data_IF_069927232410
#
_entry.id   IF_069927232410
#
_cell.length_a   1.000
_cell.length_b   1.000
_cell.length_c   1.000
_cell.angle_alpha   90.00
_cell.angle_beta   90.00
_cell.angle_gamma   90.00
#
_symmetry.space_group_name_H-M   'P 1'
#
loop_
_entity.id
_entity.type
_entity.pdbx_description
1 polymer ?
#
# COMPACT_ATOMS: atom_id res chain seq x y z
N UNK A 1 -14.41 14.43 -11.21
CA UNK A 1 -13.81 15.02 -9.87
C UNK A 1 -14.02 16.21 -9.76
N UNK A 2 -14.95 17.06 -8.59
CA UNK A 2 -14.49 18.29 -8.30
C UNK A 2 -13.70 19.20 -7.93
N UNK A 3 -13.03 20.72 -8.36
CA UNK A 3 -11.64 21.10 -7.59
C UNK A 3 -11.90 20.53 -6.13
N UNK A 4 -12.64 20.85 -5.31
CA UNK A 4 -12.43 20.82 -3.86
C UNK A 4 -12.36 19.12 -3.55
N UNK A 5 -12.84 17.90 -4.60
CA UNK A 5 -12.20 16.75 -3.99
C UNK A 5 -10.67 16.14 -4.31
N UNK A 6 -9.99 17.13 -5.86
CA UNK A 6 -8.65 17.41 -5.90
C UNK A 6 -8.28 17.69 -4.67
N UNK A 7 -8.22 19.31 -4.69
CA UNK A 7 -7.56 19.89 -3.54
C UNK A 7 -7.42 19.29 -1.62
N UNK A 8 -8.43 18.50 -1.55
CA UNK A 8 -8.44 17.49 -0.58
C UNK A 8 -7.52 16.31 -1.23
N UNK A 9 -7.40 15.51 -2.27
CA UNK A 9 -6.41 14.36 -2.63
C UNK A 9 -5.24 14.93 -2.27
N UNK A 10 -5.10 16.10 -3.10
CA UNK A 10 -3.44 16.88 -2.79
C UNK A 10 -2.84 17.11 -1.47
N UNK A 11 -3.87 17.67 -0.57
CA UNK A 11 -3.64 17.91 1.01
C UNK A 11 -2.84 16.40 1.81
N UNK A 12 -4.58 15.11 1.33
CA UNK A 12 -3.84 13.84 1.67
C UNK A 12 -2.93 13.33 1.26
N UNK A 13 -2.51 13.26 0.00
CA UNK A 13 -1.25 13.22 -0.68
C UNK A 13 0.32 13.81 -0.16
N UNK A 14 0.43 14.90 0.05
CA UNK A 14 1.19 15.83 1.34
C UNK A 14 1.24 15.37 2.73
N UNK A 15 0.62 15.30 3.21
CA UNK A 15 0.50 15.75 4.52
C UNK A 15 -0.23 14.37 5.33
N UNK A 16 -1.11 13.52 4.49
CA UNK A 16 -1.19 12.11 5.19
C UNK A 16 -2.77 12.27 5.41
N UNK A 17 -3.20 13.53 6.46
CA UNK A 17 -4.43 12.86 7.16
C UNK A 17 -4.63 14.76 7.34
N UNK A 18 -6.39 14.95 7.53
CA UNK A 18 -7.01 16.00 7.47
C UNK A 18 -8.29 15.82 8.55
N UNK A 19 -8.65 16.70 9.16
CA UNK A 19 -9.49 16.85 10.10
C UNK A 19 -10.93 17.82 9.51
N UNK A 20 -11.71 17.85 10.18
CA UNK A 20 -13.38 18.96 9.48
C UNK A 20 -12.76 20.06 10.18
N UNK A 21 -11.72 20.31 10.81
CA UNK A 21 -11.56 21.79 11.14
C UNK A 21 -10.79 22.66 10.32
N UNK A 22 -9.32 21.36 9.93
CA UNK A 22 -8.29 21.86 9.15
C UNK A 22 -9.04 22.40 7.59
N UNK A 23 -10.11 21.15 7.21
CA UNK A 23 -10.58 21.21 5.86
C UNK A 23 -11.64 22.54 5.78
N UNK A 24 -12.24 22.77 6.93
CA UNK A 24 -12.52 23.88 7.11
C UNK A 24 -12.51 25.47 6.51
N UNK A 25 -11.04 25.44 7.85
CA UNK A 25 -10.32 26.60 8.43
C UNK A 25 -9.41 26.62 6.75
N UNK A 26 -8.83 25.95 6.43
CA UNK A 26 -7.90 26.29 4.73
C UNK A 26 -8.14 25.87 3.76
N UNK A 27 -9.51 25.12 3.47
CA UNK A 27 -10.02 24.79 1.86
C UNK A 27 -11.01 25.07 2.13
N UNK A 28 -11.80 25.57 3.06
CA UNK A 28 -13.15 26.29 2.76
C UNK A 28 -14.13 24.92 2.72
N UNK A 29 -13.60 23.54 2.54
CA UNK A 29 -14.33 22.81 2.49
C UNK A 29 -15.39 22.15 3.70
N UNK A 30 -16.97 22.51 3.92
CA UNK A 30 -17.48 22.47 5.10
C UNK A 30 -18.23 21.20 5.25
N UNK A 31 -18.65 20.35 4.35
CA UNK A 31 -18.80 19.03 3.91
C UNK A 31 -17.59 18.22 3.54
N UNK A 32 -16.84 17.61 4.40
CA UNK A 32 -15.54 17.09 4.46
C UNK A 32 -16.17 15.41 4.27
N UNK A 33 -16.62 15.05 5.14
CA UNK A 33 -17.73 13.35 5.26
C UNK A 33 -17.77 13.18 3.54
N UNK A 34 -18.21 13.90 2.97
CA UNK A 34 -19.06 13.77 1.61
C UNK A 34 -18.06 13.81 0.20
N UNK A 35 -16.67 14.66 0.52
CA UNK A 35 -15.68 14.59 -0.16
C UNK A 35 -14.73 13.33 -0.01
N UNK A 36 -14.90 12.96 1.15
CA UNK A 36 -14.06 11.96 1.69
C UNK A 36 -14.62 10.14 1.20
N UNK A 37 -16.01 10.43 0.50
CA UNK A 37 -16.61 9.40 0.68
C UNK A 37 -16.54 9.16 -0.95
N UNK A 38 -16.95 10.54 -1.66
CA UNK A 38 -16.26 10.73 -3.26
C UNK A 38 -14.93 10.25 -3.54
N UNK A 39 -13.84 10.01 -2.66
CA UNK A 39 -12.28 9.85 -2.62
C UNK A 39 -12.51 8.06 -2.73
N UNK A 40 -13.60 7.56 -1.69
CA UNK A 40 -13.19 6.28 -1.56
C UNK A 40 -14.04 5.71 -3.18
N UNK A 41 -15.06 5.89 -3.36
CA UNK A 41 -15.64 6.11 -4.52
C UNK A 41 -14.73 5.71 -5.55
N UNK A 42 -13.37 6.99 -5.59
CA UNK A 42 -12.41 6.98 -6.57
C UNK A 42 -11.52 6.12 -6.93
N UNK A 43 -11.97 4.98 -5.11
CA UNK A 43 -11.06 3.68 -4.99
C UNK A 43 -9.88 4.43 -4.52
N UNK A 44 -9.56 5.49 -3.79
CA UNK A 44 -9.02 5.70 -2.19
C UNK A 44 -8.77 5.62 -1.19
N UNK A 45 -7.97 4.40 -0.61
CA UNK A 45 -8.25 4.29 0.91
C UNK A 45 -8.13 5.15 1.80
N UNK A 46 -8.99 5.03 2.80
CA UNK A 46 -9.22 6.10 4.13
C UNK A 46 -10.06 6.00 4.67
N UNK A 47 -8.84 5.92 5.72
CA UNK A 47 -9.15 5.48 7.00
C UNK A 47 -9.65 6.68 8.32
N UNK A 48 -10.60 6.38 8.66
CA UNK A 48 -11.35 7.17 9.81
C UNK A 48 -10.92 7.17 10.96
N UNK A 49 -10.92 7.55 12.26
CA UNK A 49 -10.17 7.57 13.49
C UNK A 49 -11.06 8.70 14.65
N UNK A 50 -11.51 8.20 15.48
CA UNK A 50 -12.27 9.35 16.54
C UNK A 50 -10.96 9.57 17.67
N UNK A 51 -10.80 10.89 17.60
CA UNK A 51 -9.58 11.52 18.64
C UNK A 51 -10.36 12.83 19.09
N UNK A 52 -10.03 13.29 20.39
CA UNK A 52 -10.37 14.08 21.58
C UNK A 52 -9.29 15.29 21.22
N UNK A 53 -9.67 16.33 21.51
CA UNK A 53 -9.35 17.40 21.60
C UNK A 53 -9.00 17.86 22.80
N UNK A 54 -8.25 19.22 22.98
CA UNK A 54 -7.83 19.41 24.56
C UNK A 54 -8.94 19.99 25.47
N UNK A 55 -10.64 19.94 24.67
CA UNK A 55 -11.79 20.26 25.30
C UNK A 55 -11.87 19.08 25.59
N UNK A 56 -11.91 17.77 25.33
CA UNK A 56 -12.34 16.56 25.49
C UNK A 56 -13.68 16.35 24.67
N UNK A 57 -13.65 17.39 23.53
CA UNK A 57 -14.59 17.09 22.18
C UNK A 57 -14.04 16.38 20.95
N UNK A 58 -14.74 15.33 20.82
CA UNK A 58 -14.32 14.29 19.83
C UNK A 58 -14.91 14.48 18.71
N UNK A 59 -13.69 14.51 17.38
CA UNK A 59 -13.56 14.79 15.99
C UNK A 59 -13.03 13.69 15.30
N UNK A 60 -13.63 13.87 13.80
CA UNK A 60 -12.68 12.65 12.81
C UNK A 60 -11.64 13.16 12.27
N UNK A 61 -10.49 12.40 12.49
CA UNK A 61 -9.27 12.46 11.47
C UNK A 61 -9.55 11.36 10.38
N UNK A 62 -9.11 11.70 8.79
CA UNK A 62 -9.19 11.14 8.24
C UNK A 62 -7.86 10.83 7.53
N UNK A 63 -7.06 9.44 7.28
CA UNK A 63 -5.91 9.63 6.83
C UNK A 63 -5.98 8.26 5.63
N UNK A 64 -5.20 9.30 4.51
CA UNK A 64 -4.92 8.52 3.25
C UNK A 64 -4.17 7.22 3.41
N UNK A 65 -4.63 6.05 3.59
CA UNK A 65 -3.32 5.02 3.66
C UNK A 65 -3.20 4.56 2.65
N UNK A 66 -1.86 4.93 2.19
CA UNK A 66 -0.77 4.57 0.67
C UNK A 66 -1.38 2.80 0.81
N UNK A 67 -1.54 2.88 -0.80
CA UNK A 67 -1.71 1.38 -1.07
C UNK A 67 -0.56 0.74 -0.61
N UNK A 68 -0.61 -1.12 -0.25
CA UNK A 68 0.72 -1.66 0.09
C UNK A 68 1.74 -1.15 -0.93
N UNK A 69 2.88 -0.63 -0.21
CA UNK A 69 3.95 0.30 -0.94
C UNK A 69 4.42 -0.97 -2.19
N UNK A 70 3.91 -0.87 -3.46
CA UNK A 70 4.49 -1.62 -4.38
C UNK A 70 5.64 -1.64 -4.57
N UNK A 71 5.93 -3.13 -4.61
CA UNK A 71 7.21 -3.03 -4.77
C UNK A 71 7.92 -2.30 -5.58
N UNK A 72 9.02 -1.29 -5.55
CA UNK A 72 9.60 -1.17 -7.15
C UNK A 72 10.56 -1.81 -7.34
N UNK A 73 11.51 -2.07 -8.42
CA UNK A 73 12.75 -2.88 -8.38
C UNK A 73 13.90 -1.94 -7.97
N UNK A 74 14.33 -2.31 -6.92
CA UNK A 74 15.58 -1.90 -6.12
C UNK A 74 15.07 -2.12 -4.40
N UNK A 75 13.75 -2.55 -4.04
CA UNK A 75 13.11 -2.14 -2.69
C UNK A 75 13.61 -3.87 -2.47
N UNK A 76 13.84 -3.40 -1.22
CA UNK A 76 13.97 -4.88 -0.06
C UNK A 76 12.62 -5.18 0.89
N UNK A 77 12.31 -6.56 0.09
CA UNK A 77 10.77 -7.18 0.23
C UNK A 77 11.04 -8.06 1.53
N UNK A 78 9.92 -8.59 2.02
CA UNK A 78 9.86 -9.27 3.07
C UNK A 78 8.43 -10.19 2.28
N UNK A 79 8.92 -11.41 2.18
CA UNK A 79 7.52 -12.57 1.59
C UNK A 79 6.76 -12.57 3.18
N UNK A 80 5.22 -12.38 3.24
CA UNK A 80 4.62 -12.41 3.99
C UNK A 80 3.57 -13.56 3.91
N UNK A 81 3.28 -14.16 2.83
CA UNK A 81 2.88 -15.99 3.20
C UNK A 81 3.67 -16.39 2.52
N UNK A 82 3.65 -17.95 2.35
CA UNK A 82 3.80 -19.40 2.43
C UNK A 82 3.88 -20.17 1.65
N UNK A 83 4.64 -20.43 0.62
CA UNK A 83 4.40 -21.20 -0.70
C UNK A 83 3.94 -20.57 -2.28
N UNK A 84 4.41 -20.94 -3.33
CA UNK A 84 3.75 -21.37 -4.25
C UNK A 84 4.18 -22.52 -5.37
N UNK A 85 3.47 -23.04 -6.06
CA UNK A 85 3.45 -24.20 -7.18
C UNK A 85 3.42 -23.37 -8.61
N UNK A 86 4.07 -23.09 -9.55
CA UNK A 86 3.94 -22.82 -10.93
C UNK A 86 3.04 -23.79 -11.67
N UNK A 87 1.95 -23.82 -12.01
CA UNK A 87 1.51 -24.49 -13.03
C UNK A 87 2.01 -23.85 -14.49
N UNK A 88 2.76 -24.25 -15.21
CA UNK A 88 2.42 -25.22 -16.36
C UNK A 88 3.63 -26.13 -16.69
N UNK A 89 3.36 -27.42 -17.14
CA UNK A 89 4.19 -28.60 -17.84
C UNK A 89 5.46 -29.00 -17.10
N UNK A 90 5.56 -29.81 -16.07
CA UNK A 90 6.19 -31.14 -15.59
C UNK A 90 7.94 -30.25 -15.80
N UNK A 91 7.82 -30.03 -13.95
CA UNK A 91 9.30 -30.22 -13.04
C UNK A 91 9.41 -28.59 -13.00
N UNK A 92 9.09 -28.08 -11.73
CA UNK A 92 9.81 -27.05 -11.07
C UNK A 92 9.19 -26.59 -9.76
N UNK A 93 8.88 -27.17 -8.57
CA UNK A 93 8.05 -26.45 -7.83
C UNK A 93 8.93 -25.96 -6.32
N UNK A 94 8.92 -24.31 -7.09
CA UNK A 94 9.79 -23.82 -6.34
C UNK A 94 9.17 -23.00 -4.85
N UNK A 95 9.23 -23.43 -3.56
CA UNK A 95 8.67 -22.65 -2.33
C UNK A 95 9.62 -21.67 -1.73
N UNK A 96 8.46 -20.55 -1.97
CA UNK A 96 9.57 -19.46 -0.55
C UNK A 96 8.79 -19.52 0.71
N UNK A 97 9.89 -19.31 1.62
CA UNK A 97 8.69 -19.76 2.66
C UNK A 97 8.47 -18.07 3.72
N UNK A 98 7.81 -17.82 4.42
CA UNK A 98 7.10 -16.37 5.36
C UNK A 98 8.32 -16.39 6.09
N UNK A 99 8.81 -14.71 5.60
CA UNK A 99 9.90 -14.14 6.70
C UNK A 99 11.07 -14.13 6.09
N UNK A 100 11.30 -14.79 4.35
CA UNK A 100 12.42 -14.64 3.80
C UNK A 100 12.81 -13.10 3.27
N UNK A 101 13.30 -12.35 2.89
CA UNK A 101 13.76 -10.91 2.62
C UNK A 101 14.14 -11.19 1.26
N UNK A 102 14.21 -10.34 0.38
CA UNK A 102 14.84 -9.91 -0.72
C UNK A 102 15.27 -8.87 -1.67
N UNK A 103 15.50 -8.59 -2.62
CA UNK A 103 15.41 -7.38 -3.75
C UNK A 103 14.99 -7.79 -4.39
N UNK A 104 13.93 -6.95 -5.23
CA UNK A 104 13.07 -6.58 -6.11
C UNK A 104 14.39 -6.25 -7.47
N UNK A 105 14.24 -7.29 -8.45
CA UNK A 105 15.42 -6.88 -9.73
C UNK A 105 14.47 -7.01 -10.79
N UNK A 106 12.72 -6.96 -10.92
CA UNK A 106 12.42 -6.92 -12.15
C UNK A 106 10.62 -7.09 -11.52
N UNK A 107 9.73 -6.46 -12.89
CA UNK A 107 8.16 -7.10 -12.57
C UNK A 107 8.13 -7.08 -13.72
N UNK A 108 6.62 -7.48 -13.66
CA UNK A 108 5.81 -7.97 -14.71
C UNK A 108 4.43 -6.85 -15.06
N UNK A 109 4.05 -7.62 -16.09
CA UNK A 109 2.63 -6.45 -16.58
C UNK A 109 1.59 -6.79 -15.39
N UNK A 110 1.50 -8.19 -15.12
CA UNK A 110 0.55 -8.48 -14.50
C UNK A 110 0.98 -8.68 -12.70
N UNK A 111 1.76 -7.59 -12.57
CA UNK A 111 1.93 -7.35 -11.31
C UNK A 111 2.63 -8.14 -10.27
N UNK A 112 3.21 -8.69 -10.55
CA UNK A 112 4.40 -9.89 -10.24
C UNK A 112 5.62 -9.40 -10.63
N UNK A 113 6.36 -10.10 -9.01
CA UNK A 113 7.67 -9.35 -8.94
C UNK A 113 8.59 -10.19 -8.87
N UNK A 114 9.92 -10.08 -9.77
CA UNK A 114 11.14 -10.84 -10.06
C UNK A 114 12.31 -10.31 -8.14
N UNK A 115 12.14 -11.83 -7.31
CA UNK A 115 13.04 -11.20 -6.55
C UNK A 115 14.29 -11.96 -6.56
N UNK A 116 15.29 -11.19 -5.62
CA UNK A 116 16.49 -12.15 -5.70
C UNK A 116 16.77 -12.45 -4.37
N UNK A 117 16.36 -13.53 -3.54
CA UNK A 117 16.64 -13.88 -2.31
C UNK A 117 18.40 -14.34 -1.58
N UNK A 118 18.81 -13.88 -0.99
CA UNK A 118 19.99 -14.12 -0.33
C UNK A 118 19.72 -15.86 0.25
N UNK A 119 19.13 -16.02 0.43
CA UNK A 119 19.06 -17.68 1.11
C UNK A 119 18.32 -18.38 0.33
N UNK A 120 18.52 -18.84 -1.16
CA UNK A 120 17.77 -18.83 -1.70
C UNK A 120 17.62 -20.94 -1.62
N UNK A 121 16.50 -21.82 -0.61
CA UNK A 121 16.80 -23.26 -0.73
C UNK A 121 17.16 -23.77 -1.33
N UNK A 122 16.58 -23.81 -2.80
CA UNK A 122 17.16 -24.48 -4.12
C UNK A 122 18.44 -23.15 -4.19
N UNK A 123 19.59 -23.92 -3.80
CA UNK A 123 20.83 -23.18 -4.33
C UNK A 123 20.84 -23.37 -5.75
N UNK A 124 20.21 -22.44 -6.76
CA UNK A 124 20.93 -21.74 -8.02
C UNK A 124 20.97 -20.43 -8.22
N UNK A 125 21.46 -19.36 -8.10
CA UNK A 125 22.02 -18.25 -7.62
C UNK A 125 20.50 -17.68 -8.85
N UNK A 126 19.18 -17.53 -8.21
CA UNK A 126 18.14 -17.71 -8.77
C UNK A 126 16.96 -17.21 -8.26
N UNK A 127 16.59 -16.24 -9.23
CA UNK A 127 15.39 -15.02 -8.78
C UNK A 127 14.16 -15.54 -8.91
N UNK A 128 13.14 -15.59 -8.43
CA UNK A 128 11.94 -16.33 -8.20
C UNK A 128 10.57 -14.71 -8.80
N UNK A 129 9.76 -15.06 -9.40
CA UNK A 129 8.61 -14.73 -9.53
C UNK A 129 7.64 -15.02 -8.55
N UNK A 130 7.10 -13.43 -7.71
CA UNK A 130 6.46 -14.02 -6.44
C UNK A 130 5.59 -12.84 -6.42
N UNK A 131 4.36 -13.37 -6.27
CA UNK A 131 2.72 -12.26 -6.07
C UNK A 131 3.10 -10.74 -5.69
N UNK A 132 2.33 -9.85 -5.83
CA UNK A 132 2.35 -8.22 -5.35
C UNK A 132 1.51 -9.17 -3.72
N UNK A 133 0.28 -9.74 -3.76
CA UNK A 133 -0.46 -9.96 -2.47
C UNK A 133 0.51 -10.71 -1.80
N UNK A 134 2.00 -11.25 -1.90
CA UNK A 134 2.51 -12.22 -1.14
C UNK A 134 4.39 -11.65 -0.53
N UNK A 135 4.22 -9.93 -1.51
CA UNK A 135 5.06 -9.09 -0.72
C UNK A 135 4.71 -8.20 0.11
N UNK A 136 6.23 -7.49 0.96
CA UNK A 136 5.48 -6.38 1.71
C UNK A 136 7.28 -5.52 1.47
N UNK A 137 6.92 -4.20 1.45
CA UNK A 137 8.68 -3.33 1.46
C UNK A 137 8.50 -3.42 3.41
N UNK A 138 9.79 -3.18 2.70
CA UNK A 138 10.27 -3.14 4.39
C UNK A 138 11.41 -1.90 4.32
N UNK A 139 11.19 -0.81 5.62
CA UNK A 139 11.73 0.63 4.87
C UNK A 139 12.64 0.23 6.16
#
# INVERSE_FOLDING_TARGET
>A
MTPQVQTLLNHLKAHGSISQAEAGLIYKIRSLPRRISDLKELGHNITRELKKDATGQRYARYTLVPPPAVPKVGDRVKVVSEGYEAKSRIFDIQYYTKGMTGKVIGTHSDGDYRVAFDNNPNQDNGSLWVSKQDLEVIA
#
